data_IF_351547931719
#
_entry.id   IF_351547931719
#
_cell.length_a   1.000
_cell.length_b   1.000
_cell.length_c   1.000
_cell.angle_alpha   90.00
_cell.angle_beta   90.00
_cell.angle_gamma   90.00
#
_symmetry.space_group_name_H-M   'P 1'
#
loop_
_entity.id
_entity.type
_entity.pdbx_description
1 polymer ?
#
# COMPACT_ATOMS: atom_id res chain seq x y z
N UNK A 1 -45.28 37.69 18.59
CA UNK A 1 -45.38 36.24 18.70
C UNK A 1 -45.08 36.06 17.14
N UNK A 2 -46.18 36.09 16.16
CA UNK A 2 -45.93 35.28 15.19
C UNK A 2 -44.80 35.89 13.99
N UNK A 3 -44.66 36.93 14.26
CA UNK A 3 -43.09 38.12 13.38
C UNK A 3 -42.01 37.36 13.99
N UNK A 4 -41.70 36.81 14.82
CA UNK A 4 -40.76 36.86 15.57
C UNK A 4 -40.10 35.01 15.12
N UNK A 5 -41.38 34.23 14.81
CA UNK A 5 -41.61 32.82 14.59
C UNK A 5 -41.28 32.75 13.03
N UNK A 6 -41.65 33.80 12.31
CA UNK A 6 -41.35 33.69 11.36
C UNK A 6 -40.34 34.38 10.90
N UNK A 7 -39.48 35.31 11.40
CA UNK A 7 -37.80 35.43 10.99
C UNK A 7 -37.29 34.53 11.68
N UNK A 8 -37.48 33.41 12.41
CA UNK A 8 -36.68 32.85 13.18
C UNK A 8 -36.35 31.54 11.74
N UNK A 9 -37.94 30.90 11.67
CA UNK A 9 -38.12 30.06 10.56
C UNK A 9 -37.52 30.79 9.08
N UNK A 10 -37.36 31.75 8.61
CA UNK A 10 -36.45 32.16 7.44
C UNK A 10 -35.19 32.18 7.72
N UNK A 11 -34.48 32.55 9.04
CA UNK A 11 -33.00 32.99 9.48
C UNK A 11 -32.69 31.34 9.14
N UNK A 12 -33.42 30.08 9.85
CA UNK A 12 -32.93 29.00 9.77
C UNK A 12 -32.80 28.30 8.60
N UNK A 13 -33.73 28.39 7.42
CA UNK A 13 -33.66 28.09 5.96
C UNK A 13 -32.35 28.67 5.11
N UNK A 14 -32.17 30.09 6.01
CA UNK A 14 -30.71 30.66 4.89
C UNK A 14 -29.52 29.97 5.55
N UNK A 15 -29.37 29.39 6.72
CA UNK A 15 -28.18 28.41 7.04
C UNK A 15 -27.85 27.36 6.65
N UNK A 16 -29.35 26.76 5.99
CA UNK A 16 -29.12 24.96 5.59
C UNK A 16 -28.80 25.31 3.75
N UNK A 17 -29.15 25.98 2.97
CA UNK A 17 -28.58 26.54 2.10
C UNK A 17 -26.65 26.79 1.85
N UNK A 18 -26.25 27.28 2.88
CA UNK A 18 -24.91 27.71 2.85
C UNK A 18 -24.23 26.01 2.82
N UNK A 19 -24.61 24.47 3.01
CA UNK A 19 -24.09 23.31 3.09
C UNK A 19 -23.57 22.81 2.18
N UNK A 20 -24.34 23.22 0.78
CA UNK A 20 -24.64 21.83 -0.50
C UNK A 20 -23.30 22.31 -1.74
N UNK A 21 -22.55 23.52 -1.44
CA UNK A 21 -21.18 23.64 -2.51
C UNK A 21 -20.09 22.70 -1.37
N UNK A 22 -20.01 21.42 -1.43
CA UNK A 22 -18.43 21.02 -1.96
C UNK A 22 -18.92 20.17 -2.59
N UNK A 23 -18.97 20.39 -4.29
CA UNK A 23 -19.00 19.83 -5.78
C UNK A 23 -17.21 19.47 -5.25
N UNK A 24 -16.57 18.14 -5.19
CA UNK A 24 -15.44 18.05 -5.62
C UNK A 24 -15.61 17.81 -6.64
N UNK A 25 -14.11 18.67 -7.41
CA UNK A 25 -14.58 19.10 -8.92
C UNK A 25 -13.59 17.94 -9.19
N UNK A 26 -14.52 17.03 -9.98
CA UNK A 26 -14.09 15.76 -10.50
C UNK A 26 -13.49 16.78 -11.97
N UNK A 27 -12.47 16.53 -12.26
CA UNK A 27 -12.33 17.18 -13.83
C UNK A 27 -12.89 15.95 -14.29
N UNK A 28 -13.10 16.95 -15.81
CA UNK A 28 -13.88 15.98 -16.84
C UNK A 28 -13.71 14.23 -16.82
N UNK A 29 -14.89 13.77 -16.21
CA UNK A 29 -14.51 12.47 -16.25
C UNK A 29 -14.04 11.47 -17.48
N UNK A 30 -13.57 11.90 -18.63
CA UNK A 30 -12.87 11.44 -20.12
C UNK A 30 -11.16 12.03 -19.36
N UNK A 31 -10.67 12.58 -18.94
CA UNK A 31 -9.74 13.05 -18.49
C UNK A 31 -9.20 11.97 -17.65
N UNK A 32 -9.78 11.72 -16.58
CA UNK A 32 -9.36 10.81 -15.79
C UNK A 32 -9.65 9.26 -16.14
N UNK A 33 -10.51 8.88 -16.75
CA UNK A 33 -10.64 7.53 -17.63
C UNK A 33 -9.58 7.27 -18.34
N UNK A 34 -8.81 8.32 -19.39
CA UNK A 34 -7.81 7.68 -19.76
C UNK A 34 -6.38 7.93 -18.77
N UNK A 35 -6.05 8.36 -18.14
CA UNK A 35 -5.48 8.36 -16.85
C UNK A 35 -5.19 7.64 -16.19
N UNK A 36 -6.62 6.89 -16.02
CA UNK A 36 -6.87 5.67 -15.05
C UNK A 36 -6.28 4.32 -15.95
N UNK A 37 -6.55 4.60 -17.17
CA UNK A 37 -6.04 3.35 -18.21
C UNK A 37 -4.49 3.65 -18.31
N UNK A 38 -3.51 4.66 -18.15
CA UNK A 38 -2.40 4.53 -18.64
C UNK A 38 -1.81 3.94 -17.02
N UNK A 39 -2.79 4.12 -15.77
CA UNK A 39 -2.37 3.46 -14.73
C UNK A 39 -2.02 1.76 -14.57
N UNK A 40 -3.27 1.34 -15.34
CA UNK A 40 -3.55 -0.20 -15.50
C UNK A 40 -2.48 -0.52 -16.69
N UNK A 41 -2.41 0.10 -17.14
CA UNK A 41 -1.17 -0.48 -18.43
C UNK A 41 0.12 -0.36 -17.70
N UNK A 42 0.13 0.75 -16.85
CA UNK A 42 1.78 0.60 -16.30
C UNK A 42 1.78 -0.55 -15.15
N UNK A 43 0.64 -0.23 -14.39
CA UNK A 43 0.31 -1.61 -13.50
C UNK A 43 1.34 -2.76 -14.43
N UNK A 44 0.70 -3.55 -15.31
CA UNK A 44 0.33 -4.85 -16.09
C UNK A 44 1.94 -4.46 -16.20
N UNK A 45 2.69 -3.99 -17.01
CA UNK A 45 4.02 -3.60 -17.14
C UNK A 45 4.93 -4.20 -15.86
N UNK A 46 4.59 -3.13 -14.69
CA UNK A 46 5.66 -3.60 -13.33
C UNK A 46 5.22 -5.03 -13.24
N UNK A 47 4.42 -5.62 -13.46
CA UNK A 47 3.61 -6.71 -13.15
C UNK A 47 5.03 -7.80 -13.49
N UNK A 48 4.52 -7.83 -15.03
CA UNK A 48 5.44 -8.76 -16.16
C UNK A 48 6.61 -9.00 -16.10
N UNK A 49 7.43 -7.48 -15.74
CA UNK A 49 8.71 -7.30 -15.75
C UNK A 49 9.33 -7.43 -14.13
N UNK A 50 8.78 -7.25 -13.25
CA UNK A 50 9.10 -7.35 -11.83
C UNK A 50 9.80 -8.73 -11.19
N UNK A 51 10.90 -8.55 -10.74
CA UNK A 51 11.15 -10.05 -10.58
C UNK A 51 11.85 -10.02 -8.92
N UNK A 52 12.03 -9.15 -8.23
CA UNK A 52 11.71 -8.70 -7.00
C UNK A 52 10.96 -7.83 -6.17
N UNK A 53 9.83 -9.02 -6.17
CA UNK A 53 8.46 -8.31 -5.42
C UNK A 53 8.76 -9.35 -4.23
N UNK A 54 8.06 -8.48 -3.20
CA UNK A 54 7.54 -9.37 -1.91
C UNK A 54 7.68 -11.12 -1.87
N UNK A 55 6.75 -11.22 -2.59
CA UNK A 55 6.34 -12.77 -2.54
C UNK A 55 7.65 -13.28 -3.08
N UNK A 56 8.06 -13.03 -3.98
CA UNK A 56 9.02 -13.87 -4.74
C UNK A 56 10.67 -13.65 -3.97
N UNK A 57 10.95 -12.07 -3.21
CA UNK A 57 11.90 -11.96 -2.25
C UNK A 57 11.56 -13.32 -0.82
N UNK A 58 10.40 -13.00 -0.49
CA UNK A 58 10.13 -13.60 0.67
C UNK A 58 10.17 -15.33 0.11
N UNK A 59 9.88 -16.13 -0.89
CA UNK A 59 9.93 -17.53 -0.63
C UNK A 59 11.66 -17.56 -1.00
N UNK A 60 12.49 -16.54 -1.55
CA UNK A 60 13.63 -16.69 -1.83
C UNK A 60 14.54 -16.52 -0.45
N UNK A 61 14.02 -15.87 0.31
CA UNK A 61 14.90 -15.71 1.92
C UNK A 61 13.81 -16.88 2.57
N UNK A 62 13.32 -17.26 2.63
CA UNK A 62 12.85 -18.76 3.16
C UNK A 62 13.28 -19.77 2.76
N UNK A 63 14.02 -19.80 1.57
CA UNK A 63 14.50 -20.91 0.57
C UNK A 63 15.93 -20.89 1.52
N UNK A 64 16.41 -19.55 1.47
CA UNK A 64 18.26 -19.57 1.92
C UNK A 64 18.24 -19.63 3.31
N UNK A 65 17.12 -19.39 4.43
CA UNK A 65 17.09 -19.53 5.75
C UNK A 65 16.83 -21.54 6.03
N UNK A 66 15.80 -21.83 4.92
CA UNK A 66 16.18 -23.55 5.13
C UNK A 66 17.40 -24.21 5.29
N UNK A 67 17.70 -24.04 3.74
CA UNK A 67 19.63 -24.02 3.89
C UNK A 67 20.46 -23.89 4.82
N UNK A 68 20.48 -22.69 5.28
CA UNK A 68 21.56 -22.48 6.41
C UNK A 68 21.63 -23.04 7.36
N UNK A 69 19.52 -23.43 7.82
CA UNK A 69 19.31 -23.58 8.97
C UNK A 69 20.19 -25.55 8.95
N UNK A 70 19.67 -26.60 7.38
CA UNK A 70 20.28 -27.27 7.27
C UNK A 70 21.33 -27.71 7.58
N UNK A 71 22.33 -27.11 6.86
CA UNK A 71 23.98 -26.92 7.10
C UNK A 71 24.04 -26.63 8.69
N UNK A 72 23.93 -25.64 9.63
CA UNK A 72 23.73 -25.97 11.05
C UNK A 72 23.43 -26.88 11.47
N UNK A 73 22.01 -27.81 11.40
CA UNK A 73 22.01 -29.09 11.37
C UNK A 73 23.22 -30.25 11.50
N UNK A 74 23.42 -30.08 9.90
CA UNK A 74 24.41 -31.39 9.81
C UNK A 74 26.20 -30.41 10.58
N UNK A 75 26.26 -29.50 11.00
CA UNK A 75 27.48 -28.67 11.56
C UNK A 75 27.46 -29.59 12.88
N UNK A 76 26.22 -29.31 13.62
CA UNK A 76 25.91 -29.36 15.29
C UNK A 76 26.06 -31.06 15.03
N UNK A 77 25.34 -32.33 14.03
CA UNK A 77 25.56 -33.42 14.17
C UNK A 77 27.27 -34.25 13.95
N UNK A 78 27.87 -33.35 13.40
CA UNK A 78 28.99 -33.67 12.62
C UNK A 78 30.05 -33.42 14.19
N UNK A 79 29.67 -32.48 14.74
CA UNK A 79 30.88 -32.11 15.98
C UNK A 79 29.82 -32.86 17.29
N UNK A 80 28.68 -33.26 17.39
CA UNK A 80 27.82 -33.97 18.62
C UNK A 80 27.44 -32.91 19.29
N UNK A 81 26.76 -31.55 19.22
CA UNK A 81 26.44 -30.33 19.61
C UNK A 81 24.85 -31.00 19.43
N UNK A 82 24.28 -29.98 20.30
CA UNK A 82 22.51 -29.62 20.54
C UNK A 82 22.40 -28.67 19.39
N UNK A 83 21.05 -29.09 18.93
CA UNK A 83 20.41 -27.97 18.21
C UNK A 83 19.91 -26.87 19.00
N UNK A 84 20.27 -25.64 19.16
CA UNK A 84 19.76 -24.55 20.24
C UNK A 84 18.97 -23.36 19.15
N UNK A 85 19.59 -23.23 17.86
CA UNK A 85 19.12 -22.47 17.22
C UNK A 85 17.95 -22.47 16.09
N UNK A 86 16.58 -22.06 15.70
CA UNK A 86 15.53 -22.39 15.20
C UNK A 86 15.56 -22.15 13.61
N UNK A 87 14.91 -22.56 12.76
CA UNK A 87 14.89 -22.31 11.18
C UNK A 87 14.28 -20.67 11.35
N UNK A 88 13.60 -19.99 12.21
CA UNK A 88 13.36 -18.28 12.13
C UNK A 88 14.99 -17.39 12.16
N UNK A 89 15.85 -18.20 12.97
CA UNK A 89 16.88 -17.56 13.67
C UNK A 89 18.02 -17.02 12.14
N UNK A 90 17.65 -17.87 11.10
CA UNK A 90 18.24 -17.62 9.90
C UNK A 90 17.35 -16.91 8.53
N UNK A 91 16.44 -16.51 9.67
CA UNK A 91 15.80 -15.66 8.32
C UNK A 91 16.03 -14.31 8.63
N UNK A 92 16.71 -13.27 7.95
CA UNK A 92 16.74 -11.41 8.21
C UNK A 92 15.31 -11.29 7.96
N UNK A 93 14.83 -10.62 9.15
CA UNK A 93 13.60 -9.48 9.45
C UNK A 93 13.76 -8.60 7.83
N UNK A 94 15.13 -7.83 7.84
CA UNK A 94 14.87 -6.59 7.06
C UNK A 94 15.09 -7.40 5.66
N UNK A 95 15.32 -7.97 5.15
CA UNK A 95 15.64 -8.58 3.63
C UNK A 95 14.67 -8.55 2.70
N UNK A 96 13.29 -8.21 3.12
CA UNK A 96 12.49 -8.14 1.56
C UNK A 96 11.98 -6.80 2.37
N UNK A 97 12.26 -5.90 3.36
CA UNK A 97 11.59 -5.03 3.27
C UNK A 97 11.54 -3.81 2.96
N UNK A 98 12.69 -3.84 1.43
CA UNK A 98 12.98 -3.19 0.66
C UNK A 98 13.05 -4.00 -0.62
N UNK A 99 11.75 -4.45 -1.21
CA UNK A 99 11.89 -4.75 -2.60
C UNK A 99 11.85 -3.78 -3.43
N UNK A 100 12.28 -3.62 -4.51
CA UNK A 100 12.71 -2.78 -5.42
C UNK A 100 11.56 -2.61 -6.38
N UNK A 101 10.46 -3.68 -6.43
CA UNK A 101 8.94 -2.82 -6.95
C UNK A 101 8.30 -3.10 -5.58
N UNK A 102 7.08 -2.34 -5.86
CA UNK A 102 5.50 -2.21 -5.27
C UNK A 102 4.57 -2.22 -5.96
N UNK A 103 4.43 -2.69 -7.95
CA UNK A 103 3.38 -2.31 -8.32
C UNK A 103 1.68 -1.86 -7.93
N UNK A 104 1.54 -2.61 -6.75
CA UNK A 104 0.51 -2.09 -6.15
C UNK A 104 0.03 -0.97 -5.74
N UNK A 105 1.36 -0.50 -4.92
CA UNK A 105 1.24 0.57 -3.92
C UNK A 105 1.70 1.81 -5.09
N UNK A 106 2.08 1.33 -6.18
CA UNK A 106 2.84 2.58 -7.10
C UNK A 106 1.42 2.47 -8.40
N UNK A 107 0.85 1.54 -8.65
CA UNK A 107 -0.75 2.19 -8.86
C UNK A 107 -1.96 2.67 -8.06
N UNK A 108 -1.51 2.83 -6.71
CA UNK A 108 -2.35 3.01 -5.80
C UNK A 108 -2.42 5.31 -6.03
N UNK A 109 -1.05 5.29 -6.12
CA UNK A 109 -0.06 6.09 -6.03
C UNK A 109 -0.39 6.91 -7.30
N UNK A 110 -0.39 6.38 -8.60
CA UNK A 110 -0.79 6.84 -10.08
C UNK A 110 -2.13 7.05 -10.34
N UNK A 111 -3.38 6.43 -9.64
CA UNK A 111 -4.90 6.76 -9.54
C UNK A 111 -5.17 7.62 -9.01
N UNK A 112 -4.51 7.98 -7.49
CA UNK A 112 -4.40 9.13 -6.89
C UNK A 112 -4.01 10.38 -7.12
N UNK A 113 -3.03 10.35 -8.35
CA UNK A 113 -2.49 11.46 -9.20
C UNK A 113 -3.75 11.47 -10.04
N UNK A 114 -4.48 10.85 -10.79
CA UNK A 114 -5.57 11.30 -12.16
C UNK A 114 -6.44 11.96 -10.65
N UNK A 115 -6.61 11.63 -9.58
CA UNK A 115 -8.19 12.37 -8.67
C UNK A 115 -7.67 13.88 -8.52
N UNK A 116 -6.25 14.38 -8.95
CA UNK A 116 -5.90 15.66 -8.44
C UNK A 116 -5.40 16.04 -7.22
N UNK A 117 -5.47 14.60 -6.32
CA UNK A 117 -5.05 14.64 -4.87
C UNK A 117 -4.03 13.49 -4.58
N UNK A 118 -3.00 13.93 -3.94
CA UNK A 118 -2.23 12.43 -4.03
C UNK A 118 -1.85 12.95 -1.81
N UNK A 119 -2.54 11.87 -1.45
CA UNK A 119 -2.78 11.86 -0.17
C UNK A 119 -1.56 11.26 0.86
N UNK A 120 -0.68 11.85 0.95
CA UNK A 120 0.14 11.48 1.60
C UNK A 120 0.22 11.16 3.36
N UNK A 121 0.38 10.00 3.83
CA UNK A 121 0.62 9.98 5.12
C UNK A 121 2.17 9.38 5.56
N UNK A 122 2.53 9.85 6.36
CA UNK A 122 3.70 8.62 6.87
C UNK A 122 3.59 7.70 7.33
N UNK A 123 3.60 6.68 6.25
CA UNK A 123 3.71 5.28 7.36
C UNK A 123 4.67 4.37 7.32
N UNK A 124 4.64 3.79 8.01
CA UNK A 124 5.61 2.94 8.24
C UNK A 124 5.84 1.85 6.58
N UNK A 125 7.44 2.30 6.56
CA UNK A 125 7.47 0.59 4.84
C UNK A 125 6.92 -0.21 4.83
N UNK A 126 5.69 -0.85 3.95
CA UNK A 126 5.19 -2.24 4.25
C UNK A 126 6.26 -3.31 4.64
N UNK A 127 5.75 -3.78 5.31
CA UNK A 127 6.20 -5.47 5.62
C UNK A 127 6.43 -5.83 4.46
N UNK A 128 7.14 -7.08 4.34
CA UNK A 128 6.96 -7.98 3.56
C UNK A 128 7.02 -9.49 4.81
#
# INVERSE_FOLDING_TARGET
>A
MKQVVFALMTCLLFFVSACSEHRVIRETNIEFENCSQGCEIKQEKCQGSCRNNCMQCSAHANQTSKLSYRQYQREQVIRGGTIARQLKSYRDPLQCRKTTCNCKADYQVCIQACGGKIHKELRAAPVC
#
